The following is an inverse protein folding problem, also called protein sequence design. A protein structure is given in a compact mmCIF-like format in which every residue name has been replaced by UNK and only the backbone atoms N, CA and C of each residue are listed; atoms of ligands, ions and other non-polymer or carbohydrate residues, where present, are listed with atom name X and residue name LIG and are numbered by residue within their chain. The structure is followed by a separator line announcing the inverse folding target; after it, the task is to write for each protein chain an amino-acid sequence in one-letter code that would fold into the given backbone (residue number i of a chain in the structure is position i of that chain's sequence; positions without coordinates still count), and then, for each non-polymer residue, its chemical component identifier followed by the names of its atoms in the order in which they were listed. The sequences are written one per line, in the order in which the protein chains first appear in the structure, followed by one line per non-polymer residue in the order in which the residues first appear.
data_IF_451795257684
#
_entry.id   IF_451795257684
#
_cell.length_a   1.000
_cell.length_b   1.000
_cell.length_c   1.000
_cell.angle_alpha   90.00
_cell.angle_beta   90.00
_cell.angle_gamma   90.00
#
_symmetry.space_group_name_H-M   'P 1'
#
loop_
_entity.id
_entity.type
_entity.pdbx_description
1 polymer ?
#
# COMPACT_ATOMS: atom_id res chain seq x y z
N UNK A 1 3.94 -3.94 10.63
CA UNK A 1 3.21 -3.75 9.47
C UNK A 1 2.10 -4.62 9.56
N UNK A 2 2.04 -6.05 8.43
CA UNK A 2 1.43 -6.34 7.85
C UNK A 2 0.54 -7.55 8.93
N UNK A 3 1.21 -8.00 10.31
CA UNK A 3 0.34 -8.42 11.71
C UNK A 3 -0.95 -7.27 11.83
N UNK A 4 -0.37 -6.23 11.96
CA UNK A 4 -1.13 -4.98 12.27
C UNK A 4 -2.60 -5.13 11.72
N UNK A 5 -1.94 -5.24 10.11
CA UNK A 5 -3.25 -5.29 8.99
C UNK A 5 -3.76 -6.31 9.46
N UNK A 6 -3.62 -7.86 9.32
CA UNK A 6 -3.86 -8.73 9.91
C UNK A 6 -5.08 -8.45 10.83
N UNK A 7 -4.42 -8.30 11.80
CA UNK A 7 -5.21 -8.03 13.08
C UNK A 7 -6.54 -7.11 12.79
N UNK A 8 -6.15 -6.49 12.26
CA UNK A 8 -7.58 -5.24 12.03
C UNK A 8 -8.19 -5.33 11.17
N UNK A 9 -8.32 -6.51 9.95
CA UNK A 9 -8.88 -6.96 9.27
C UNK A 9 -9.45 -8.53 9.11
N UNK A 10 -9.21 -9.27 10.70
CA UNK A 10 -9.09 -10.18 11.08
C UNK A 10 -8.63 -11.17 10.15
N UNK A 11 -7.73 -10.95 9.47
CA UNK A 11 -7.28 -12.13 8.29
C UNK A 11 -5.90 -12.66 9.11
N UNK A 12 -5.27 -13.99 8.32
CA UNK A 12 -4.46 -14.74 8.58
C UNK A 12 -3.37 -13.73 8.13
N UNK A 13 -1.86 -13.99 8.16
CA UNK A 13 -0.68 -13.30 7.68
C UNK A 13 -0.50 -13.72 6.41
N UNK A 14 -0.61 -15.15 5.64
CA UNK A 14 -0.61 -15.55 4.95
C UNK A 14 -1.62 -14.68 3.30
N UNK A 15 -2.96 -14.92 4.40
CA UNK A 15 -3.82 -14.11 3.40
C UNK A 15 -3.29 -12.57 2.23
N UNK A 16 -3.28 -11.86 3.91
CA UNK A 16 -2.21 -10.99 3.86
C UNK A 16 -0.72 -10.69 2.72
N UNK A 17 -0.13 -11.69 2.96
CA UNK A 17 0.96 -11.97 1.67
C UNK A 17 0.59 -11.91 0.85
N UNK A 18 -0.22 -12.98 0.16
CA UNK A 18 -1.55 -13.55 -1.06
C UNK A 18 -1.82 -12.05 -1.60
N UNK A 19 -2.54 -11.12 -0.70
CA UNK A 19 -2.78 -10.19 -1.50
C UNK A 19 -1.51 -9.21 -1.58
N UNK A 20 -0.51 -8.91 -0.77
CA UNK A 20 0.18 -7.92 -1.59
C UNK A 20 1.16 -8.73 -2.26
N UNK A 21 1.45 -9.87 -2.83
CA UNK A 21 2.40 -10.57 -3.55
C UNK A 21 1.22 -9.99 -5.46
N UNK A 22 -0.10 -10.31 -4.64
CA UNK A 22 -0.94 -10.10 -6.14
C UNK A 22 -1.07 -8.93 -6.39
N UNK A 23 -0.96 -7.36 -5.44
CA UNK A 23 -0.34 -6.40 -5.53
C UNK A 23 0.43 -5.84 -6.35
N UNK A 24 1.54 -6.26 -6.23
CA UNK A 24 2.96 -6.26 -6.93
C UNK A 24 2.93 -6.63 -8.28
N UNK A 25 2.36 -7.86 -8.43
CA UNK A 25 2.14 -8.37 -9.52
C UNK A 25 1.17 -7.63 -10.59
N UNK A 26 0.12 -7.00 -9.98
CA UNK A 26 -0.75 -6.34 -10.98
C UNK A 26 0.13 -4.69 -11.36
N UNK A 27 0.78 -4.14 -10.42
CA UNK A 27 1.64 -3.45 -10.71
C UNK A 27 2.90 -3.52 -11.41
N UNK A 28 3.69 -5.08 -11.61
CA UNK A 28 5.01 -4.79 -12.38
C UNK A 28 5.93 -4.33 -11.33
N UNK A 29 6.27 -4.64 -10.03
CA UNK A 29 6.56 -4.38 -8.86
C UNK A 29 7.20 -5.24 -8.31
N UNK A 30 8.78 -5.16 -7.43
CA UNK A 30 9.32 -7.07 -6.73
C UNK A 30 8.70 -6.58 -5.10
N UNK A 31 9.03 -5.45 -5.03
CA UNK A 31 9.31 -5.13 -3.16
C UNK A 31 8.26 -3.83 -3.16
N UNK A 32 7.95 -3.77 -1.33
CA UNK A 32 6.84 -2.42 -0.99
C UNK A 32 7.37 -1.44 -1.17
N UNK A 33 8.99 -0.95 -1.48
CA UNK A 33 9.57 0.20 -1.51
C UNK A 33 9.68 0.66 -3.15
N UNK A 34 9.42 -0.29 -4.17
CA UNK A 34 9.05 -0.05 -5.24
C UNK A 34 7.48 0.20 -5.51
N UNK A 35 6.66 -0.47 -5.01
CA UNK A 35 4.99 -0.08 -4.64
C UNK A 35 4.93 1.22 -4.44
N UNK A 36 5.77 1.76 -3.19
CA UNK A 36 6.00 3.24 -2.70
C UNK A 36 6.08 4.29 -3.87
N UNK A 37 7.17 3.97 -4.66
CA UNK A 37 7.85 4.72 -5.25
C UNK A 37 6.59 4.70 -6.85
N UNK A 38 6.37 3.52 -7.23
CA UNK A 38 5.35 3.55 -7.87
C UNK A 38 4.35 4.61 -7.98
N UNK A 39 3.75 4.32 -6.80
CA UNK A 39 2.32 5.17 -5.68
C UNK A 39 2.84 6.44 -6.21
N UNK A 40 4.01 7.20 -5.57
CA UNK A 40 4.17 8.27 -5.97
C UNK A 40 4.35 8.68 -6.91
N UNK A 41 5.29 8.12 -8.23
CA UNK A 41 5.03 8.40 -9.51
C UNK A 41 3.87 8.95 -10.03
N UNK A 42 2.45 8.06 -9.44
CA UNK A 42 1.30 8.07 -10.28
C UNK A 42 0.47 9.16 -9.03
N UNK A 43 0.81 9.77 -8.40
CA UNK A 43 0.35 10.97 -7.02
C UNK A 43 -1.21 9.96 -6.38
N UNK A 44 -1.02 8.41 -5.98
CA UNK A 44 -1.69 7.62 -5.31
C UNK A 44 -1.97 8.21 -3.51
N UNK A 45 -1.23 9.11 -3.06
CA UNK A 45 -0.79 9.95 -1.85
C UNK A 45 -2.11 11.05 -0.94
N UNK A 46 -3.07 10.30 -1.86
CA UNK A 46 -3.87 11.27 -1.50
C UNK A 46 -4.48 11.26 0.26
N UNK A 47 -3.95 11.57 0.87
CA UNK A 47 -4.65 11.50 2.62
C UNK A 47 -3.42 12.33 3.63
N UNK A 48 -2.85 12.75 3.20
CA UNK A 48 -1.93 13.34 4.45
C UNK A 48 -0.80 14.92 4.47
N UNK A 49 -1.21 15.34 3.56
CA UNK A 49 -0.82 16.85 3.53
C UNK A 49 -1.41 17.81 2.75
N UNK A 50 -2.36 17.16 1.61
CA UNK A 50 -3.02 18.45 0.46
C UNK A 50 -4.21 19.24 0.53
N UNK A 51 -4.95 19.17 2.06
CA UNK A 51 -5.90 20.06 2.59
C UNK A 51 -4.99 20.93 3.45
N UNK A 52 -4.34 21.59 3.50
CA UNK A 52 -4.06 22.58 4.09
C UNK A 52 -3.80 24.28 3.43
N UNK A 53 -3.33 24.15 1.95
CA UNK A 53 -3.69 25.58 1.64
C UNK A 53 -4.91 25.93 0.60
N UNK A 54 -5.93 26.88 1.39
CA UNK A 54 -7.28 27.00 0.56
C UNK A 54 -7.84 28.57 1.34
N UNK A 55 -7.09 29.60 1.42
CA UNK A 55 -7.53 30.82 2.08
C UNK A 55 -7.88 30.53 3.70
#
# INVERSE_FOLDING_TARGET
PDKKIAARLNLALNTIRNHVATVYSKLGVHSRSEAIVWARERGLFTGGAASRNGK
#
